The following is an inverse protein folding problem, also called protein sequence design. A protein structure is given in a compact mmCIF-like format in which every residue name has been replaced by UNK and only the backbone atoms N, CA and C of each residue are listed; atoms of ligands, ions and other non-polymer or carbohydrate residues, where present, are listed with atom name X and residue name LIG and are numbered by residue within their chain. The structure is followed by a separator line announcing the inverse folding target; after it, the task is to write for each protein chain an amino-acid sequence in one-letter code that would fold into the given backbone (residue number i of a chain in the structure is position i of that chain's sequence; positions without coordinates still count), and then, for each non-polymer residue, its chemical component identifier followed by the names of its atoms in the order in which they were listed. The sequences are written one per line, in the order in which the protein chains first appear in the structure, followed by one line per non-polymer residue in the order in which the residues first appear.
data_IF_808072928845
#
_entry.id   IF_808072928845
#
_cell.length_a   1.000
_cell.length_b   1.000
_cell.length_c   1.000
_cell.angle_alpha   90.00
_cell.angle_beta   90.00
_cell.angle_gamma   90.00
#
_symmetry.space_group_name_H-M   'P 1'
#
loop_
_entity.id
_entity.type
_entity.pdbx_description
1 polymer ?
#
# COMPACT_ATOMS: atom_id res chain seq x y z
N UNK A 1 -18.13 -29.08 13.16
CA UNK A 1 -17.74 -29.20 14.67
C UNK A 1 -18.17 -27.61 15.19
N UNK A 2 -17.45 -26.19 14.87
CA UNK A 2 -17.66 -25.36 15.48
C UNK A 2 -19.39 -24.67 14.79
N UNK A 3 -19.58 -24.48 14.07
CA UNK A 3 -20.97 -24.59 13.46
C UNK A 3 -22.22 -25.46 14.54
N UNK A 4 -21.55 -26.84 14.20
CA UNK A 4 -22.41 -27.63 15.22
C UNK A 4 -22.40 -27.61 16.70
N UNK A 5 -21.24 -27.04 17.20
CA UNK A 5 -21.36 -26.29 18.95
C UNK A 5 -22.11 -24.95 19.27
N UNK A 6 -22.02 -23.99 17.84
CA UNK A 6 -22.05 -22.56 18.10
C UNK A 6 -20.93 -22.34 18.75
N UNK A 7 -19.70 -22.98 18.27
CA UNK A 7 -18.01 -22.06 18.77
C UNK A 7 -17.68 -21.08 17.56
N UNK A 8 -18.13 -19.77 18.03
CA UNK A 8 -17.06 -18.63 17.47
C UNK A 8 -16.23 -19.07 16.91
N UNK A 9 -15.59 -18.34 16.16
CA UNK A 9 -14.42 -18.64 14.95
C UNK A 9 -13.70 -17.57 14.85
N UNK A 10 -12.41 -16.71 15.30
CA UNK A 10 -11.83 -15.48 14.54
C UNK A 10 -10.84 -15.97 13.72
N UNK A 11 -10.82 -15.75 12.22
CA UNK A 11 -9.36 -16.29 11.70
C UNK A 11 -8.27 -15.12 11.89
N UNK A 12 -7.45 -15.35 12.41
CA UNK A 12 -6.15 -15.12 11.89
C UNK A 12 -5.09 -15.06 11.46
N UNK A 13 -4.72 -14.35 10.45
CA UNK A 13 -3.41 -14.05 9.71
C UNK A 13 -2.00 -13.73 10.27
N UNK A 14 -1.41 -12.97 9.84
CA UNK A 14 -0.32 -12.38 10.68
C UNK A 14 -0.26 -11.14 11.61
N UNK A 15 -1.91 -11.02 12.12
CA UNK A 15 -2.05 -9.95 13.23
C UNK A 15 -1.81 -9.05 13.12
N UNK A 16 -1.81 -8.41 11.73
CA UNK A 16 -0.97 -6.63 11.66
C UNK A 16 -2.26 -6.15 11.43
N UNK A 17 -3.42 -6.32 11.61
CA UNK A 17 -4.93 -5.74 11.09
C UNK A 17 -5.34 -4.66 11.96
N UNK A 18 -5.45 -3.25 12.11
CA UNK A 18 -5.70 -1.76 12.50
C UNK A 18 -6.99 -1.46 13.26
N UNK A 19 -8.16 -2.67 12.86
CA UNK A 19 -9.61 -2.56 13.35
C UNK A 19 -10.09 -3.26 14.30
N UNK A 20 -9.12 -3.92 14.46
CA UNK A 20 -9.65 -5.19 15.73
C UNK A 20 -10.05 -6.72 15.68
N UNK A 21 -10.41 -6.40 14.01
CA UNK A 21 -11.25 -7.91 13.32
C UNK A 21 -10.56 -9.05 13.71
N UNK A 22 -9.07 -9.00 13.36
CA UNK A 22 -8.81 -10.37 14.19
C UNK A 22 -8.86 -10.93 15.43
N UNK A 23 -8.83 -10.02 16.70
CA UNK A 23 -8.96 -10.08 17.57
C UNK A 23 -10.34 -10.72 18.69
N UNK A 24 -10.07 -11.93 19.45
CA UNK A 24 -11.38 -11.89 20.12
C UNK A 24 -11.63 -11.59 20.62
N UNK A 25 -12.76 -11.04 21.22
CA UNK A 25 -13.84 -10.45 22.23
C UNK A 25 -13.56 -10.71 23.38
N UNK A 26 -13.54 -10.45 24.39
CA UNK A 26 -13.46 -10.40 26.35
C UNK A 26 -14.37 -11.47 26.44
N UNK A 27 -15.29 -11.92 26.32
CA UNK A 27 -15.92 -12.79 26.60
C UNK A 27 -14.94 -14.28 26.80
N UNK A 28 -13.77 -14.94 26.16
CA UNK A 28 -13.08 -15.66 26.41
C UNK A 28 -13.90 -16.85 25.37
N UNK A 29 -14.68 -17.30 24.65
CA UNK A 29 -15.39 -18.20 23.90
C UNK A 29 -15.09 -18.46 22.58
N UNK A 30 -14.02 -17.00 21.97
CA UNK A 30 -13.75 -17.37 20.89
C UNK A 30 -12.66 -18.20 20.34
N UNK A 31 -12.65 -18.91 19.10
CA UNK A 31 -11.21 -19.77 18.60
C UNK A 31 -11.35 -19.04 17.83
N UNK A 32 -9.12 -18.71 18.05
CA UNK A 32 -8.37 -17.91 17.66
C UNK A 32 -7.93 -19.26 16.12
N UNK A 33 -8.60 -19.21 14.77
CA UNK A 33 -7.95 -19.71 13.62
C UNK A 33 -6.94 -19.34 12.86
N UNK A 34 -5.65 -19.85 13.44
CA UNK A 34 -4.34 -19.12 12.96
C UNK A 34 -4.12 -19.97 11.28
N UNK A 35 -4.27 -19.16 10.36
CA UNK A 35 -3.19 -19.91 9.24
C UNK A 35 -2.16 -20.02 9.14
N UNK A 36 -1.37 -19.43 9.61
CA UNK A 36 0.21 -19.41 9.73
C UNK A 36 0.86 -20.83 9.06
N UNK A 37 0.33 -21.70 9.43
CA UNK A 37 0.97 -23.20 8.74
C UNK A 37 0.60 -23.61 7.64
N UNK A 38 -0.51 -22.84 6.87
CA UNK A 38 -1.18 -22.84 5.63
C UNK A 38 -0.28 -21.95 4.24
N UNK A 39 1.68 -22.13 4.49
CA UNK A 39 2.32 -21.43 4.34
C UNK A 39 3.37 -21.77 3.02
N UNK A 40 2.56 -22.41 2.37
CA UNK A 40 2.99 -23.05 0.84
C UNK A 40 2.82 -22.30 -0.41
N UNK A 41 4.00 -21.83 -1.31
CA UNK A 41 3.52 -21.29 -2.34
C UNK A 41 3.51 -22.81 -3.57
N UNK A 42 2.35 -22.84 -3.36
CA UNK A 42 1.24 -23.92 -4.63
C UNK A 42 2.14 -23.90 -5.67
N UNK A 43 2.50 -22.92 -6.57
CA UNK A 43 2.90 -23.16 -7.73
C UNK A 43 3.11 -21.49 -8.21
N UNK A 44 4.13 -21.28 -9.14
CA UNK A 44 4.46 -19.83 -10.23
C UNK A 44 4.48 -19.83 -11.56
N UNK A 45 3.35 -19.95 -11.84
CA UNK A 45 3.34 -19.75 -13.35
C UNK A 45 3.92 -18.42 -14.34
N UNK A 46 5.18 -18.57 -14.80
CA UNK A 46 5.85 -17.01 -15.32
C UNK A 46 5.41 -17.19 -17.05
N UNK A 47 4.64 -18.25 -17.43
CA UNK A 47 3.86 -17.47 -18.75
C UNK A 47 2.40 -17.33 -18.88
N UNK A 48 1.63 -17.78 -17.79
CA UNK A 48 0.74 -17.24 -17.38
C UNK A 48 0.19 -15.56 -16.23
N UNK A 49 1.71 -15.55 -15.63
CA UNK A 49 2.04 -14.62 -15.13
C UNK A 49 0.85 -14.61 -13.79
N UNK A 50 1.44 -15.69 -13.15
CA UNK A 50 -0.12 -16.17 -11.51
C UNK A 50 1.05 -16.90 -10.58
N UNK A 51 0.54 -17.13 -9.81
CA UNK A 51 1.14 -17.54 -8.42
C UNK A 51 -0.26 -17.69 -7.90
N UNK A 52 -0.27 -19.52 -7.11
CA UNK A 52 -1.37 -19.95 -6.27
C UNK A 52 -0.39 -19.72 -4.84
N UNK A 53 -1.14 -19.73 -3.92
CA UNK A 53 -0.65 -19.36 -2.34
C UNK A 53 -1.45 -19.54 -1.54
N UNK A 54 -1.26 -20.59 -0.25
CA UNK A 54 -1.82 -20.41 0.67
C UNK A 54 -1.90 -19.60 1.22
N UNK A 55 -2.92 -19.63 2.30
CA UNK A 55 -3.32 -18.03 3.08
C UNK A 55 -2.13 -17.52 4.00
N UNK A 56 -1.56 -18.51 4.88
CA UNK A 56 -0.73 -18.19 5.55
C UNK A 56 0.88 -17.62 4.85
N UNK A 57 1.08 -17.71 3.92
CA UNK A 57 2.67 -17.46 3.38
C UNK A 57 2.76 -15.84 3.36
N UNK A 58 3.88 -15.65 3.89
CA UNK A 58 3.85 -14.49 4.40
C UNK A 58 4.31 -13.05 2.96
N UNK A 59 3.88 -11.86 2.53
CA UNK A 59 3.74 -11.05 2.05
C UNK A 59 4.98 -11.14 1.15
N UNK A 60 6.15 -10.63 2.03
CA UNK A 60 7.26 -10.85 2.11
C UNK A 60 8.11 -11.54 1.48
N UNK A 61 7.70 -13.26 2.13
CA UNK A 61 7.89 -14.57 1.21
C UNK A 61 7.75 -14.66 0.00
N UNK A 62 6.23 -14.63 -0.47
CA UNK A 62 5.63 -14.52 -1.60
C UNK A 62 6.51 -13.45 -2.90
N UNK A 63 6.65 -12.08 -2.25
CA UNK A 63 7.63 -11.10 -3.39
C UNK A 63 8.57 -12.02 -3.50
N UNK A 64 9.71 -12.31 -2.59
CA UNK A 64 10.98 -12.84 -3.02
C UNK A 64 10.89 -13.90 -3.82
N UNK A 65 9.91 -14.95 -4.00
CA UNK A 65 9.68 -15.87 -4.59
C UNK A 65 9.26 -15.79 -6.09
N UNK A 66 8.54 -14.58 -6.25
CA UNK A 66 7.94 -13.91 -7.34
C UNK A 66 9.35 -13.32 -8.21
N UNK A 67 10.14 -12.88 -7.07
CA UNK A 67 11.66 -11.85 -7.56
C UNK A 67 12.52 -12.79 -8.09
N UNK A 68 12.69 -14.09 -7.65
CA UNK A 68 13.88 -15.29 -7.78
C UNK A 68 13.23 -15.71 -9.39
N UNK A 69 12.10 -15.95 -9.61
CA UNK A 69 11.72 -16.42 -10.80
C UNK A 69 11.47 -14.98 -11.71
N UNK A 70 12.10 -14.08 -11.64
CA UNK A 70 11.76 -12.92 -12.49
C UNK A 70 11.16 -12.37 -12.86
N UNK A 71 10.00 -12.36 -11.54
CA UNK A 71 8.72 -11.19 -11.46
C UNK A 71 7.98 -10.66 -10.52
N UNK A 72 7.18 -9.92 -10.98
CA UNK A 72 7.22 -8.69 -9.67
C UNK A 72 5.37 -9.35 -9.01
N UNK A 73 5.69 -9.25 -7.31
CA UNK A 73 4.12 -9.40 -7.01
C UNK A 73 4.33 -7.99 -6.33
N UNK A 74 3.30 -7.07 -6.66
CA UNK A 74 3.55 -5.63 -6.62
C UNK A 74 2.71 -4.93 -4.86
N UNK A 75 1.79 -5.64 -4.76
CA UNK A 75 1.69 -5.54 -3.39
C UNK A 75 2.43 -5.10 -2.45
N UNK A 76 2.55 -3.66 -1.94
CA UNK A 76 4.01 -3.54 -0.86
C UNK A 76 2.83 -2.68 0.33
N UNK A 77 3.68 -2.82 1.43
CA UNK A 77 3.10 -2.39 2.75
C UNK A 77 3.77 -2.53 3.90
N UNK A 78 3.65 -1.57 4.90
CA UNK A 78 4.72 -1.94 6.13
C UNK A 78 5.03 -2.63 6.94
N UNK A 79 3.81 -4.23 6.62
CA UNK A 79 3.95 -5.12 8.12
C UNK A 79 4.15 -6.10 6.75
N UNK A 80 4.95 -6.08 5.68
CA UNK A 80 5.34 -6.73 4.41
C UNK A 80 6.00 -8.34 5.16
N UNK A 81 6.91 -8.20 5.95
CA UNK A 81 7.53 -9.03 6.88
C UNK A 81 6.83 -10.02 7.74
N UNK A 82 5.08 -9.62 7.69
CA UNK A 82 4.56 -9.95 8.90
C UNK A 82 3.20 -10.73 8.73
N UNK A 83 2.60 -9.58 7.62
CA UNK A 83 1.12 -9.77 7.15
C UNK A 83 1.21 -10.92 5.80
N UNK A 84 0.10 -11.99 6.22
CA UNK A 84 0.04 -12.86 5.22
C UNK A 84 -1.43 -13.08 4.31
N UNK A 85 -1.07 -13.32 2.82
CA UNK A 85 -1.99 -13.32 1.83
C UNK A 85 -3.44 -13.44 2.31
N UNK A 86 -3.66 -14.31 2.95
CA UNK A 86 -5.19 -14.57 3.26
C UNK A 86 -5.58 -12.92 4.34
N UNK A 87 -4.60 -12.65 4.93
CA UNK A 87 -5.01 -11.51 5.76
C UNK A 87 -5.37 -10.25 4.91
N UNK A 88 -4.33 -9.73 3.37
CA UNK A 88 -4.19 -8.89 2.89
C UNK A 88 -5.65 -9.25 2.37
N UNK A 89 -6.18 -10.01 1.00
CA UNK A 89 -7.40 -10.38 0.74
C UNK A 89 -8.41 -10.06 2.04
N UNK A 90 -8.46 -10.69 2.34
CA UNK A 90 -9.74 -10.50 3.69
C UNK A 90 -9.68 -9.10 4.12
N UNK A 91 -8.75 -8.50 4.31
CA UNK A 91 -8.91 -6.77 4.60
C UNK A 91 -8.70 -5.99 3.48
N UNK A 92 -9.02 -6.71 2.09
CA UNK A 92 -8.74 -5.81 0.43
C UNK A 92 -7.47 -4.74 1.23
N UNK A 93 -6.23 -5.43 1.75
CA UNK A 93 -5.22 -4.21 1.56
C UNK A 93 -4.44 -3.73 0.33
N UNK A 94 -4.14 -2.23 0.56
CA UNK A 94 -3.95 -1.26 -0.34
C UNK A 94 -2.39 -1.61 -0.17
N UNK A 95 -1.82 -0.60 -0.61
CA UNK A 95 0.09 -0.07 -0.28
C UNK A 95 0.25 0.98 -1.35
N UNK A 96 1.48 1.07 -1.56
CA UNK A 96 2.09 2.63 -2.35
C UNK A 96 2.12 2.23 -3.97
N UNK A 97 2.12 1.23 -4.27
CA UNK A 97 1.59 0.41 -5.53
C UNK A 97 0.27 0.63 -5.76
N UNK A 98 -0.45 0.75 -5.15
CA UNK A 98 -1.97 0.33 -5.92
C UNK A 98 -2.40 1.31 -6.64
N UNK A 99 -1.60 2.68 -7.15
CA UNK A 99 -1.81 3.39 -8.46
C UNK A 99 -1.38 2.85 -9.53
N UNK A 100 -0.90 1.69 -10.20
CA UNK A 100 -0.25 1.30 -10.62
C UNK A 100 -0.66 0.17 -11.07
N UNK A 101 -1.25 -0.77 -9.90
CA UNK A 101 -1.18 -2.37 -10.03
C UNK A 101 -2.71 -2.74 -9.45
N UNK A 102 -3.54 -1.95 -8.57
CA UNK A 102 -4.60 -2.08 -8.17
C UNK A 102 -4.05 -2.39 -6.33
N UNK A 103 -5.84 -2.81 -5.45
CA UNK A 103 -5.29 -2.98 -4.50
C UNK A 103 -5.52 -5.21 -4.39
N UNK A 104 -5.43 -5.38 -3.77
CA UNK A 104 -5.60 -6.75 -2.88
C UNK A 104 -6.42 -7.84 -4.59
N UNK A 105 -7.45 -6.74 -4.08
CA UNK A 105 -8.56 -7.31 -5.09
C UNK A 105 -8.83 -7.86 -6.39
N UNK A 106 -7.87 -6.30 -7.15
CA UNK A 106 -7.46 -6.28 -8.28
C UNK A 106 -6.03 -7.23 -8.57
N UNK A 107 -5.62 -7.87 -7.75
CA UNK A 107 -4.78 -8.88 -7.84
C UNK A 107 -4.95 -10.55 -7.54
N UNK A 108 -6.24 -10.48 -7.30
CA UNK A 108 -6.61 -11.82 -7.42
C UNK A 108 -7.41 -12.15 -8.25
N UNK A 109 -7.24 -13.45 -8.55
CA UNK A 109 -7.75 -13.83 -10.18
C UNK A 109 -8.95 -15.07 -9.41
N UNK A 110 -8.52 -15.83 -8.05
CA UNK A 110 -9.06 -16.31 -7.62
C UNK A 110 -9.10 -16.99 -6.33
N UNK A 111 -9.97 -17.42 -5.76
CA UNK A 111 -9.86 -17.98 -3.97
C UNK A 111 -10.16 -19.38 -3.96
N UNK A 112 -9.64 -20.18 -2.67
CA UNK A 112 -10.40 -21.31 -2.01
C UNK A 112 -10.71 -21.01 -0.89
N UNK A 113 -11.92 -20.89 -0.25
CA UNK A 113 -12.54 -20.41 0.97
C UNK A 113 -13.32 -21.66 1.88
N UNK A 114 -12.70 -21.83 3.10
CA UNK A 114 -14.03 -22.66 3.81
C UNK A 114 -15.10 -22.06 4.36
N UNK A 115 -16.28 -22.33 3.99
CA UNK A 115 -17.60 -21.67 4.33
C UNK A 115 -18.16 -22.22 6.08
N UNK A 116 -18.47 -21.16 6.47
CA UNK A 116 -19.27 -21.68 8.42
C UNK A 116 -20.03 -22.84 8.26
N UNK A 117 -20.41 -23.98 6.59
CA UNK A 117 -20.89 -24.81 7.03
C UNK A 117 -19.74 -25.77 6.64
N UNK A 118 -18.61 -25.73 6.74
CA UNK A 118 -17.41 -26.75 6.33
C UNK A 118 -17.03 -27.03 5.07
N UNK A 119 -17.98 -26.63 4.37
CA UNK A 119 -18.06 -26.89 2.48
C UNK A 119 -16.94 -25.93 1.85
N UNK A 120 -16.08 -26.38 0.88
CA UNK A 120 -14.87 -25.63 0.25
C UNK A 120 -15.76 -24.99 -0.82
N UNK A 121 -15.60 -23.99 -1.13
CA UNK A 121 -15.65 -22.85 -2.09
C UNK A 121 -14.18 -22.90 -2.94
N UNK A 122 -14.26 -23.46 -4.45
CA UNK A 122 -13.04 -23.64 -4.84
C UNK A 122 -13.16 -22.87 -6.07
N UNK A 123 -12.61 -21.79 -5.88
CA UNK A 123 -12.44 -20.84 -7.08
C UNK A 123 -10.68 -20.31 -7.54
N UNK A 124 -9.67 -21.36 -7.70
CA UNK A 124 -8.17 -21.16 -7.84
C UNK A 124 -8.23 -21.37 -9.41
N UNK A 125 -8.85 -20.32 -10.36
CA UNK A 125 -8.77 -20.39 -11.57
C UNK A 125 -7.40 -19.47 -11.77
N UNK A 126 -6.92 -20.21 -13.10
CA UNK A 126 -5.79 -18.62 -13.12
C UNK A 126 -6.16 -18.10 -14.64
N UNK A 127 -7.17 -17.43 -14.67
CA UNK A 127 -7.83 -17.07 -15.78
C UNK A 127 -7.91 -15.52 -15.68
N UNK A 128 -7.44 -14.51 -16.88
CA UNK A 128 -7.83 -13.32 -16.16
C UNK A 128 -8.62 -12.81 -17.06
N UNK A 129 -9.84 -13.44 -17.83
CA UNK A 129 -10.71 -13.40 -18.03
C UNK A 129 -11.86 -14.92 -17.95
N UNK A 130 -12.37 -14.42 -17.31
CA UNK A 130 -13.62 -15.47 -16.79
C UNK A 130 -15.00 -15.06 -16.69
N UNK A 131 -16.30 -15.60 -17.24
CA UNK A 131 -17.62 -14.79 -17.43
C UNK A 131 -18.32 -15.98 -17.06
N UNK A 132 -17.96 -16.86 -16.37
CA UNK A 132 -18.58 -17.93 -16.31
C UNK A 132 -20.14 -17.79 -14.97
N UNK A 133 -20.41 -16.87 -15.00
CA UNK A 133 -21.41 -16.44 -13.64
C UNK A 133 -20.73 -15.47 -13.30
N UNK A 134 -21.09 -15.15 -11.69
CA UNK A 134 -21.10 -14.38 -10.77
C UNK A 134 -19.27 -14.70 -10.32
N UNK A 135 -18.91 -13.10 -10.10
CA UNK A 135 -17.34 -13.33 -9.45
C UNK A 135 -17.56 -13.27 -8.13
N UNK A 136 -18.14 -14.53 -7.47
CA UNK A 136 -18.05 -14.72 -6.09
C UNK A 136 -16.50 -14.38 -5.28
N UNK A 137 -15.77 -14.66 -5.87
CA UNK A 137 -14.48 -14.01 -4.96
C UNK A 137 -14.77 -12.64 -4.55
N UNK A 138 -14.88 -12.06 -5.06
CA UNK A 138 -14.94 -10.63 -4.37
C UNK A 138 -15.81 -10.51 -3.81
N UNK A 139 -16.82 -11.62 -2.98
CA UNK A 139 -17.62 -11.32 -1.84
C UNK A 139 -16.61 -11.76 -0.47
N UNK A 140 -15.40 -12.61 -1.16
CA UNK A 140 -14.80 -12.73 0.37
C UNK A 140 -13.29 -11.97 0.46
N UNK A 141 -12.96 -11.40 -0.74
CA UNK A 141 -11.75 -10.31 -0.58
C UNK A 141 -12.40 -8.90 -0.22
N UNK A 142 -11.75 -8.27 1.00
CA UNK A 142 -12.43 -7.12 1.86
C UNK A 142 -13.63 -7.73 3.04
N UNK A 143 -13.99 -9.35 3.15
CA UNK A 143 -14.85 -9.52 4.21
C UNK A 143 -14.43 -9.76 5.47
N UNK A 144 -12.99 -9.73 5.95
CA UNK A 144 -12.65 -9.58 7.38
C UNK A 144 -13.04 -11.07 7.36
N UNK A 145 -12.93 -11.97 6.61
CA UNK A 145 -13.20 -13.59 7.72
C UNK A 145 -14.53 -13.75 7.71
N UNK A 146 -15.56 -12.67 8.18
CA UNK A 146 -17.10 -12.58 8.40
C UNK A 146 -17.63 -13.51 7.55
N UNK A 147 -17.59 -14.21 6.62
CA UNK A 147 -18.43 -14.93 5.34
C UNK A 147 -17.82 -16.14 4.54
N UNK A 148 -16.48 -16.21 5.68
CA UNK A 148 -15.78 -17.67 5.13
C UNK A 148 -14.22 -17.34 5.59
N UNK A 149 -13.54 -18.77 5.65
CA UNK A 149 -11.84 -18.85 5.50
C UNK A 149 -11.25 -18.75 4.32
N UNK A 150 -10.48 -17.78 3.99
CA UNK A 150 -9.46 -17.95 3.12
C UNK A 150 -8.47 -18.26 3.00
N UNK A 151 -8.20 -20.06 2.24
CA UNK A 151 -7.46 -21.13 2.49
C UNK A 151 -6.43 -21.15 1.78
N UNK A 152 -6.68 -20.25 0.38
CA UNK A 152 -5.52 -20.21 -0.50
C UNK A 152 -6.22 -19.51 -1.46
N UNK A 153 -5.20 -18.86 -2.68
CA UNK A 153 -5.57 -17.76 -3.36
C UNK A 153 -4.79 -17.80 -4.91
N UNK A 154 -5.33 -17.87 -6.18
CA UNK A 154 -4.15 -17.46 -7.34
C UNK A 154 -4.12 -15.51 -7.36
N UNK A 155 -2.89 -15.17 -7.33
CA UNK A 155 -3.17 -13.92 -7.87
C UNK A 155 -1.84 -13.66 -8.85
N UNK A 156 -1.82 -12.24 -9.42
CA UNK A 156 -1.45 -11.91 -10.89
C UNK A 156 -0.19 -11.85 -9.94
N UNK A 157 0.79 -12.18 -11.38
CA UNK A 157 2.22 -11.62 -11.07
C UNK A 157 2.75 -10.63 -12.05
N UNK A 158 2.87 -9.38 -12.24
CA UNK A 158 3.81 -8.66 -13.20
C UNK A 158 5.54 -9.22 -14.05
N UNK A 159 5.36 -8.54 -15.36
CA UNK A 159 6.89 -8.49 -15.43
C UNK A 159 8.27 -7.71 -14.58
N UNK A 160 9.35 -8.29 -14.21
CA UNK A 160 10.13 -7.04 -13.08
C UNK A 160 10.20 -6.17 -14.01
N UNK A 161 10.36 -4.90 -13.37
CA UNK A 161 10.70 -3.74 -13.80
C UNK A 161 12.24 -3.87 -14.47
N UNK A 162 12.41 -3.07 -15.48
CA UNK A 162 13.80 -3.16 -15.90
C UNK A 162 14.75 -1.68 -15.36
N UNK A 163 13.98 -0.66 -15.40
CA UNK A 163 14.25 0.54 -14.41
C UNK A 163 13.27 0.62 -13.54
N UNK A 164 13.76 1.12 -12.67
CA UNK A 164 13.10 1.53 -10.84
C UNK A 164 14.00 3.28 -10.62
N UNK A 165 13.36 4.07 -10.94
CA UNK A 165 14.02 5.38 -10.23
C UNK A 165 12.62 5.99 -9.10
N UNK A 166 13.20 6.47 -8.45
CA UNK A 166 12.71 7.33 -7.01
C UNK A 166 12.96 8.92 -7.02
N UNK A 167 12.10 9.72 -6.69
CA UNK A 167 12.57 11.28 -6.39
C UNK A 167 11.90 11.62 -5.24
N UNK A 168 12.54 12.55 -4.68
CA UNK A 168 11.88 13.06 -3.57
C UNK A 168 12.46 14.62 -3.86
N UNK A 169 10.85 15.03 -4.13
CA UNK A 169 10.56 16.70 -4.55
C UNK A 169 9.90 17.34 -3.28
N UNK A 170 10.41 18.61 -3.14
CA UNK A 170 9.96 19.74 -2.40
C UNK A 170 8.79 20.86 -2.65
N UNK A 171 8.22 21.04 -2.21
CA UNK A 171 6.84 21.80 -2.83
C UNK A 171 6.49 23.33 -2.22
N UNK A 172 7.01 24.45 -2.78
CA UNK A 172 6.92 25.57 -2.30
C UNK A 172 5.86 26.03 -1.50
N UNK A 173 4.33 25.74 -2.00
CA UNK A 173 3.30 26.61 -1.36
C UNK A 173 2.13 25.31 -0.71
N UNK A 174 1.64 24.36 -1.62
CA UNK A 174 0.36 24.15 -0.93
C UNK A 174 -0.16 22.48 -1.30
N UNK A 175 -0.64 21.89 -0.70
CA UNK A 175 -0.89 20.44 -1.70
C UNK A 175 -1.13 20.49 -3.39
N UNK A 176 -1.58 21.46 -3.50
CA UNK A 176 -2.24 21.89 -4.81
C UNK A 176 -1.18 21.80 -6.25
N UNK A 177 0.25 21.87 -5.35
CA UNK A 177 1.21 21.87 -6.26
C UNK A 177 1.62 20.36 -6.49
N UNK A 178 1.28 19.82 -5.65
CA UNK A 178 1.41 18.05 -5.36
C UNK A 178 0.32 17.52 -6.37
N UNK A 179 -0.88 17.76 -6.73
CA UNK A 179 -1.90 17.60 -7.41
C UNK A 179 -1.39 17.71 -8.85
N UNK A 180 -0.85 19.14 -8.98
CA UNK A 180 -0.44 19.53 -10.45
C UNK A 180 1.15 19.01 -11.02
N UNK A 181 1.66 18.07 -10.01
CA UNK A 181 2.81 17.50 -10.23
C UNK A 181 2.41 16.39 -10.53
N UNK A 182 1.19 15.37 -9.67
CA UNK A 182 0.77 14.12 -9.81
C UNK A 182 0.08 14.07 -11.72
N UNK A 183 -0.74 15.35 -11.98
CA UNK A 183 -1.32 14.85 -12.92
C UNK A 183 -0.23 15.23 -14.60
N UNK A 184 1.27 15.93 -14.04
CA UNK A 184 2.03 16.24 -15.29
C UNK A 184 2.96 14.93 -15.22
N UNK A 185 3.09 14.13 -14.02
CA UNK A 185 3.54 12.82 -13.82
C UNK A 185 2.56 11.66 -14.83
N UNK A 186 1.44 11.53 -14.31
CA UNK A 186 0.34 10.87 -14.97
C UNK A 186 0.20 11.25 -16.64
N UNK A 187 0.53 11.99 -17.05
CA UNK A 187 0.15 12.76 -18.60
C UNK A 187 1.60 12.27 -19.01
N UNK A 188 2.80 12.02 -18.40
CA UNK A 188 4.36 11.81 -19.25
C UNK A 188 3.94 10.29 -18.95
N UNK A 189 3.80 9.76 -18.08
CA UNK A 189 4.43 8.28 -17.11
C UNK A 189 3.36 7.41 -17.85
N UNK A 190 2.26 7.80 -17.12
CA UNK A 190 1.47 7.30 -17.61
C UNK A 190 1.15 5.70 -16.35
N UNK A 191 1.20 4.45 -16.84
CA UNK A 191 1.20 3.43 -15.81
C UNK A 191 2.59 3.40 -15.53
N UNK A 192 3.73 4.07 -15.69
CA UNK A 192 4.87 3.15 -15.44
C UNK A 192 4.96 4.69 -13.71
N UNK A 193 4.21 5.25 -13.59
CA UNK A 193 4.00 6.25 -12.84
C UNK A 193 3.28 5.41 -11.48
N UNK A 194 4.81 4.55 -10.34
CA UNK A 194 4.11 3.52 -10.03
C UNK A 194 3.92 3.62 -8.37
N UNK A 195 4.19 5.09 -8.31
CA UNK A 195 3.89 5.56 -6.58
C UNK A 195 3.82 7.44 -6.75
N UNK A 196 3.11 7.76 -5.85
CA UNK A 196 2.81 9.16 -5.61
C UNK A 196 2.71 9.32 -4.57
N UNK A 197 3.61 9.78 -3.47
CA UNK A 197 3.09 10.05 -1.90
C UNK A 197 3.67 11.33 -1.45
N UNK A 198 2.36 12.04 -1.02
CA UNK A 198 2.41 13.16 -0.62
C UNK A 198 2.42 12.96 1.15
N UNK A 199 3.39 14.04 1.29
CA UNK A 199 4.21 13.81 2.47
C UNK A 199 3.71 15.74 3.68
N UNK A 200 3.44 16.40 4.49
CA UNK A 200 3.14 17.52 4.78
C UNK A 200 4.62 17.39 5.44
N UNK A 201 5.09 18.91 6.03
CA UNK A 201 6.37 19.51 6.67
C UNK A 201 6.16 18.79 8.38
N UNK A 202 5.16 18.26 9.03
CA UNK A 202 4.98 18.07 10.40
C UNK A 202 5.43 16.56 10.24
N UNK A 203 4.82 15.65 9.58
CA UNK A 203 5.51 13.91 9.64
C UNK A 203 7.08 14.06 8.73
N UNK A 204 7.48 14.61 8.13
CA UNK A 204 8.83 15.15 7.90
C UNK A 204 9.67 15.30 8.77
N UNK A 205 9.26 16.29 9.85
CA UNK A 205 10.27 16.66 10.75
C UNK A 205 10.07 15.99 11.92
N UNK A 206 9.43 15.31 12.46
CA UNK A 206 8.91 13.76 12.86
C UNK A 206 9.88 13.44 12.71
N UNK A 207 10.41 12.62 11.43
CA UNK A 207 10.97 11.91 11.06
C UNK A 207 12.27 12.09 10.96
N UNK A 208 12.90 13.13 10.67
CA UNK A 208 13.98 13.92 10.68
C UNK A 208 14.93 13.72 12.25
N UNK A 209 13.83 13.68 13.37
CA UNK A 209 13.43 14.04 14.68
C UNK A 209 14.12 12.31 15.35
N UNK A 210 13.42 11.89 15.16
CA UNK A 210 13.50 10.63 15.49
C UNK A 210 13.51 9.52 15.06
N UNK A 211 13.55 9.47 13.39
CA UNK A 211 14.48 8.26 12.81
C UNK A 211 15.44 7.73 12.79
N UNK A 212 15.48 6.25 12.67
CA UNK A 212 17.60 5.86 12.93
C UNK A 212 17.71 5.73 11.40
N UNK A 213 19.14 5.66 11.26
CA UNK A 213 19.48 5.62 9.64
C UNK A 213 18.69 6.65 8.91
N UNK A 214 17.84 7.83 8.89
CA UNK A 214 17.59 8.47 7.91
C UNK A 214 18.12 9.48 7.70
N UNK A 215 18.14 8.94 6.23
CA UNK A 215 18.90 10.40 5.16
C UNK A 215 17.89 11.49 5.04
N UNK A 216 19.00 12.51 5.26
CA UNK A 216 17.56 13.77 4.94
C UNK A 216 17.66 14.13 3.44
N UNK A 217 16.49 14.23 2.95
CA UNK A 217 15.90 13.69 1.26
C UNK A 217 16.78 15.41 0.88
N UNK A 218 16.26 16.66 1.24
CA UNK A 218 16.59 17.69 0.48
C UNK A 218 17.34 18.52 1.30
N UNK A 219 18.45 19.58 0.80
CA UNK A 219 19.06 20.48 1.90
C UNK A 219 17.91 21.33 2.46
N UNK A 220 17.77 22.26 1.46
CA UNK A 220 15.99 23.30 2.37
C UNK A 220 14.88 22.03 2.62
N UNK A 221 13.79 23.42 3.25
CA UNK A 221 13.22 23.27 3.66
C UNK A 221 11.54 23.49 2.95
N UNK A 222 10.67 22.48 2.88
CA UNK A 222 9.47 22.65 2.27
C UNK A 222 8.74 22.47 2.97
N UNK A 223 7.09 22.99 2.84
CA UNK A 223 6.05 23.22 3.25
C UNK A 223 5.25 21.55 2.94
N UNK A 224 5.49 21.00 1.77
CA UNK A 224 5.12 19.94 1.49
C UNK A 224 6.16 19.17 0.17
N UNK A 225 6.22 17.94 0.49
CA UNK A 225 6.85 17.08 -0.33
C UNK A 225 6.38 16.30 -0.83
N UNK A 226 7.18 15.21 -1.80
CA UNK A 226 6.38 14.32 -3.05
C UNK A 226 7.32 13.33 -2.75
N UNK A 227 7.10 12.22 -2.90
CA UNK A 227 8.14 10.88 -3.48
C UNK A 227 7.55 10.23 -4.36
N UNK A 228 7.97 10.11 -5.40
CA UNK A 228 7.29 9.67 -6.48
C UNK A 228 8.10 8.56 -6.86
N UNK A 229 7.85 7.15 -8.07
CA UNK A 229 8.52 6.07 -8.26
C UNK A 229 7.96 5.83 -9.91
N UNK A 230 9.57 5.97 -10.89
CA UNK A 230 8.86 5.53 -11.92
C UNK A 230 9.35 4.00 -12.06
N UNK A 231 8.73 3.39 -12.63
CA UNK A 231 9.12 1.65 -12.60
C UNK A 231 8.90 1.43 -14.67
N UNK A 232 10.20 1.39 -15.21
CA UNK A 232 10.10 0.89 -16.48
C UNK A 232 10.12 -0.29 -16.66
N UNK A 233 9.58 -0.89 -17.84
CA UNK A 233 9.20 -1.83 -18.22
C UNK A 233 10.37 -2.71 -19.68
N UNK A 234 11.47 -1.31 -19.43
CA UNK A 234 12.26 -1.32 -20.83
C UNK A 234 13.93 -1.10 -20.67
N UNK A 235 14.35 0.09 -19.90
CA UNK A 235 15.44 0.06 -19.32
C UNK A 235 15.25 0.82 -17.99
N UNK A 236 16.81 0.91 -17.30
CA UNK A 236 16.79 2.02 -16.25
C UNK A 236 17.09 3.49 -16.65
N UNK A 237 17.57 3.63 -18.53
CA UNK A 237 17.36 4.88 -19.21
C UNK A 237 16.21 5.46 -19.20
N UNK A 238 15.37 4.67 -19.24
CA UNK A 238 13.95 5.14 -19.79
C UNK A 238 13.21 5.68 -18.67
N UNK A 239 13.23 4.68 -17.53
CA UNK A 239 12.87 5.51 -16.15
C UNK A 239 13.72 6.59 -15.58
N UNK A 240 14.62 6.78 -15.96
CA UNK A 240 15.27 8.13 -15.60
C UNK A 240 15.15 9.05 -16.48
N UNK A 241 14.99 9.27 -17.85
CA UNK A 241 14.36 9.80 -18.51
C UNK A 241 13.40 10.66 -18.47
N UNK A 242 12.30 9.71 -17.89
CA UNK A 242 11.07 10.01 -17.77
C UNK A 242 10.94 10.69 -16.58
N UNK A 243 11.61 10.37 -15.44
CA UNK A 243 11.71 10.99 -14.09
C UNK A 243 12.39 12.49 -13.99
N UNK A 244 13.52 12.49 -14.89
CA UNK A 244 13.87 13.66 -14.60
C UNK A 244 12.83 14.95 -15.73
N UNK A 245 12.63 13.73 -16.87
CA UNK A 245 11.81 15.28 -18.09
C UNK A 245 10.23 15.68 -16.80
N UNK A 246 9.84 15.05 -16.12
CA UNK A 246 8.71 15.44 -15.26
C UNK A 246 8.74 16.05 -13.95
N UNK A 247 10.42 15.89 -13.79
CA UNK A 247 10.95 16.87 -12.70
C UNK A 247 11.60 18.51 -13.03
N UNK A 248 11.97 18.08 -14.79
CA UNK A 248 12.37 19.22 -15.15
C UNK A 248 11.11 20.02 -15.38
N UNK A 249 10.23 19.79 -15.67
CA UNK A 249 8.92 20.48 -16.19
C UNK A 249 8.30 21.08 -14.96
N UNK A 250 8.16 20.50 -13.82
CA UNK A 250 7.62 20.81 -12.83
C UNK A 250 8.79 21.76 -12.01
N UNK A 251 10.11 21.89 -12.24
CA UNK A 251 10.47 23.04 -12.23
C UNK A 251 10.58 24.45 -12.66
N UNK A 252 10.62 24.21 -14.02
CA UNK A 252 10.36 25.04 -14.95
C UNK A 252 9.13 25.90 -14.44
N UNK A 253 7.91 25.00 -14.18
CA UNK A 253 6.53 25.86 -14.13
C UNK A 253 6.29 26.33 -12.38
N UNK A 254 7.69 26.21 -11.72
CA UNK A 254 7.13 26.51 -10.37
C UNK A 254 6.60 26.00 -9.18
N UNK A 255 5.98 24.64 -9.58
CA UNK A 255 5.30 23.68 -8.87
C UNK A 255 6.40 23.33 -7.94
N UNK A 256 7.80 22.85 -8.17
CA UNK A 256 8.70 21.82 -7.57
C UNK A 256 9.63 22.98 -7.31
N UNK A 257 10.39 23.25 -6.18
CA UNK A 257 10.77 24.13 -6.07
C UNK A 257 12.93 23.26 -5.70
N UNK A 258 12.44 22.45 -5.44
CA UNK A 258 13.64 21.50 -5.29
C UNK A 258 13.54 19.84 -5.50
N UNK A 259 14.55 19.17 -6.18
CA UNK A 259 13.87 17.55 -5.97
C UNK A 259 15.19 16.56 -6.21
N UNK A 260 15.49 15.80 -5.85
CA UNK A 260 16.95 14.79 -6.00
C UNK A 260 16.08 13.68 -6.28
N UNK A 261 16.89 12.87 -7.43
CA UNK A 261 16.68 11.69 -8.37
C UNK A 261 17.61 11.16 -7.16
N UNK A 262 17.34 9.49 -7.12
CA UNK A 262 18.31 8.76 -7.19
C UNK A 262 19.35 8.25 -7.58
N UNK A 263 20.85 8.44 -7.55
CA UNK A 263 21.55 8.01 -8.55
C UNK A 263 21.62 6.36 -7.95
N UNK A 264 21.13 5.66 -7.29
CA UNK A 264 21.79 4.35 -7.14
C UNK A 264 20.42 3.63 -6.52
N UNK A 265 20.03 2.67 -6.38
CA UNK A 265 19.06 1.43 -5.72
C UNK A 265 19.28 1.76 -4.39
N UNK A 266 20.43 1.30 -3.89
CA UNK A 266 20.55 2.33 -2.02
C UNK A 266 20.05 3.74 -2.18
N UNK A 267 20.43 4.19 -2.35
CA UNK A 267 19.62 6.03 -2.20
C UNK A 267 18.34 5.75 -2.46
N UNK A 268 17.70 5.26 -3.59
CA UNK A 268 15.98 4.75 -3.73
C UNK A 268 15.67 4.66 -2.29
N UNK A 269 16.35 3.07 -2.08
CA UNK A 269 15.82 2.63 -0.98
C UNK A 269 16.18 3.55 0.69
N UNK A 270 16.65 4.34 0.42
CA UNK A 270 16.65 4.94 1.67
C UNK A 270 15.07 6.60 1.65
N UNK A 271 14.97 6.90 0.49
CA UNK A 271 14.43 7.78 0.05
C UNK A 271 13.08 6.82 0.15
N UNK A 272 12.59 5.76 -0.14
CA UNK A 272 11.62 4.99 0.49
C UNK A 272 11.89 4.83 2.08
N UNK A 273 12.96 4.82 2.59
CA UNK A 273 12.45 4.28 3.84
C UNK A 273 12.55 5.77 4.84
N UNK A 274 12.74 6.45 4.50
CA UNK A 274 12.35 7.98 4.61
C UNK A 274 10.79 7.89 4.69
N UNK A 275 9.95 7.42 4.13
CA UNK A 275 8.37 7.80 3.78
C UNK A 275 8.16 6.80 4.62
N UNK A 276 8.38 5.29 4.53
CA UNK A 276 7.91 3.85 5.82
C UNK A 276 8.16 4.17 6.84
N UNK A 277 9.37 5.09 7.44
CA UNK A 277 9.66 5.42 9.01
C UNK A 277 8.48 6.55 9.36
N UNK A 278 7.77 7.32 8.55
CA UNK A 278 6.89 8.78 9.15
C UNK A 278 6.07 7.84 10.16
N UNK A 279 5.51 6.71 9.92
CA UNK A 279 4.34 6.29 10.98
C UNK A 279 5.06 5.74 12.69
N UNK A 280 5.87 5.22 12.30
CA UNK A 280 6.30 5.01 13.62
C UNK A 280 6.86 6.37 14.20
N UNK A 281 7.76 7.14 13.56
CA UNK A 281 8.00 8.33 14.19
C UNK A 281 6.96 9.39 14.93
N UNK A 282 5.97 9.52 14.53
CA UNK A 282 4.60 10.01 15.12
C UNK A 282 4.75 9.64 16.38
N UNK A 283 5.15 8.03 16.65
CA UNK A 283 4.02 7.39 17.87
C UNK A 283 5.43 8.18 19.19
N UNK A 284 6.61 8.73 18.68
CA UNK A 284 7.79 9.31 19.76
C UNK A 284 7.08 10.88 20.09
N UNK A 285 5.90 11.43 19.39
CA UNK A 285 5.15 12.44 19.45
C UNK A 285 4.41 12.86 20.66
N UNK A 286 3.67 11.50 21.24
CA UNK A 286 2.43 11.66 21.93
C UNK A 286 1.49 10.98 21.75
N UNK A 287 0.32 11.20 22.06
CA UNK A 287 -0.71 10.17 21.94
C UNK A 287 -0.92 10.97 20.26
N UNK A 288 -1.28 9.78 19.76
CA UNK A 288 -1.95 10.00 18.03
C UNK A 288 -3.81 9.27 18.05
N UNK A 289 -4.15 10.14 16.95
CA UNK A 289 -5.96 9.58 16.81
C UNK A 289 -5.67 9.52 15.68
N UNK A 290 -5.95 8.22 14.53
CA UNK A 290 -5.28 7.89 13.22
C UNK A 290 -6.56 7.84 12.55
N UNK A 291 -7.02 8.70 11.40
CA UNK A 291 -8.02 8.31 10.16
C UNK A 291 -7.03 7.91 9.07
N UNK A 292 -7.61 6.76 8.63
CA UNK A 292 -7.06 6.46 7.15
C UNK A 292 -8.33 6.18 6.30
N UNK A 293 -8.18 7.36 5.45
CA UNK A 293 -9.40 8.06 4.48
C UNK A 293 -9.14 7.70 3.29
N UNK A 294 -10.08 8.47 2.00
CA UNK A 294 -10.24 8.24 1.08
C UNK A 294 -10.81 9.33 0.50
N UNK A 295 -10.42 10.05 -0.56
CA UNK A 295 -11.15 11.32 -0.74
C UNK A 295 -10.66 11.02 -2.63
N UNK A 296 -11.86 11.32 -3.19
CA UNK A 296 -11.43 12.06 -5.04
C UNK A 296 -9.79 12.80 -5.04
N UNK A 297 -8.93 12.51 -5.81
CA UNK A 297 -7.85 12.67 -5.86
C UNK A 297 -8.09 14.25 -6.14
N UNK A 298 -8.66 14.72 -6.55
CA UNK A 298 -9.19 16.13 -7.51
C UNK A 298 -9.37 17.39 -6.21
N UNK A 299 -10.21 16.26 -4.76
CA UNK A 299 -10.31 17.26 -3.63
C UNK A 299 -9.11 16.68 -1.99
N UNK A 300 -8.27 16.16 -2.77
CA UNK A 300 -7.43 16.17 -1.68
C UNK A 300 -6.86 17.24 -1.08
N UNK A 301 -6.54 18.39 -1.75
CA UNK A 301 -6.07 19.72 -1.06
C UNK A 301 -6.75 20.81 -0.37
N UNK A 302 -8.47 21.12 -0.82
CA UNK A 302 -9.54 21.18 -0.39
C UNK A 302 -9.67 20.44 1.17
N UNK A 303 -9.44 19.07 1.15
CA UNK A 303 -9.84 17.93 2.08
C UNK A 303 -9.12 18.33 3.28
N UNK A 304 -7.65 18.54 3.04
CA UNK A 304 -6.51 19.22 3.93
C UNK A 304 -6.83 20.46 4.65
N UNK A 305 -7.08 21.23 4.09
CA UNK A 305 -8.06 22.71 4.05
C UNK A 305 -8.54 22.70 4.81
N UNK A 306 -9.89 22.37 4.83
CA UNK A 306 -11.00 22.34 5.29
C UNK A 306 -10.95 21.34 6.75
N UNK A 307 -10.49 20.32 6.66
CA UNK A 307 -10.25 19.49 7.90
C UNK A 307 -9.35 19.99 8.90
N UNK A 308 -8.48 20.52 9.02
CA UNK A 308 -7.56 21.23 9.39
C UNK A 308 -8.23 22.25 10.48
N UNK A 309 -9.51 23.18 9.35
CA UNK A 309 -9.83 24.24 10.00
C UNK A 309 -10.88 23.31 11.33
N UNK A 310 -11.90 22.35 10.33
CA UNK A 310 -12.46 21.80 12.00
C UNK A 310 -11.70 21.17 12.77
N UNK A 311 -10.72 20.04 12.94
CA UNK A 311 -9.88 20.04 13.99
C UNK A 311 -9.44 20.96 14.81
N UNK A 312 -9.19 21.94 14.23
CA UNK A 312 -8.48 23.49 14.99
C UNK A 312 -9.91 23.74 16.13
N UNK A 313 -11.13 23.86 15.27
CA UNK A 313 -12.28 24.21 16.05
C UNK A 313 -12.74 23.38 17.10
N UNK A 314 -12.22 22.14 17.04
CA UNK A 314 -12.24 20.91 18.31
C UNK A 314 -11.69 20.62 19.01
N UNK A 315 -10.34 21.46 18.70
CA UNK A 315 -9.24 20.63 19.51
C UNK A 315 -7.81 21.88 19.12
N UNK A 316 -8.37 23.06 19.43
CA UNK A 316 -7.45 24.42 19.28
C UNK A 316 -5.83 24.06 19.73
N UNK A 317 -5.11 24.04 18.50
CA UNK A 317 -3.51 23.85 18.69
C UNK A 317 -3.41 21.96 19.10
N UNK A 318 -4.20 21.54 18.62
CA UNK A 318 -4.14 20.05 17.85
C UNK A 318 -3.05 19.97 16.83
N UNK A 319 -2.36 19.25 16.42
CA UNK A 319 -1.30 18.88 15.32
C UNK A 319 -1.34 17.98 14.21
N UNK A 320 -2.34 18.09 13.54
CA UNK A 320 -1.91 17.75 12.11
C UNK A 320 -1.19 16.74 11.62
N UNK A 321 -0.85 15.47 11.62
CA UNK A 321 -0.18 15.06 10.57
C UNK A 321 -0.46 14.27 9.45
N UNK A 322 -0.43 14.88 8.49
CA UNK A 322 -1.19 14.49 7.12
C UNK A 322 -0.06 13.93 6.38
N UNK A 323 -0.02 12.45 5.80
CA UNK A 323 0.49 12.26 4.51
C UNK A 323 -0.30 10.89 3.86
N UNK A 324 0.65 10.27 2.64
CA UNK A 324 -0.92 9.46 2.10
C UNK A 324 -0.12 9.15 0.79
N UNK A 325 -0.99 8.17 0.05
CA UNK A 325 -1.04 7.37 -1.51
C UNK A 325 -2.01 8.86 -2.58
N UNK A 326 -1.39 9.96 -2.56
CA UNK A 326 -2.02 11.05 -3.22
C UNK A 326 -2.56 10.09 -4.71
N UNK A 327 -1.78 9.20 -5.21
CA UNK A 327 -2.25 8.56 -6.62
C UNK A 327 -3.19 7.88 -6.23
N UNK A 328 -3.89 7.34 -5.14
CA UNK A 328 -5.34 6.24 -5.40
C UNK A 328 -6.38 7.14 -4.45
N UNK A 329 -5.86 8.32 -3.95
CA UNK A 329 -6.99 9.09 -2.80
C UNK A 329 -6.81 9.24 -2.25
N UNK A 330 -5.82 8.35 -0.80
CA UNK A 330 -5.70 7.97 -0.15
C UNK A 330 -4.91 8.70 0.98
N UNK A 331 -5.19 9.38 2.51
CA UNK A 331 -4.57 10.03 2.95
C UNK A 331 -4.87 9.57 4.52
N UNK A 332 -3.30 9.04 5.30
CA UNK A 332 -3.44 8.95 6.60
C UNK A 332 -3.34 10.36 7.32
N UNK A 333 -4.75 10.54 7.56
CA UNK A 333 -4.95 12.16 8.28
C UNK A 333 -5.08 11.90 10.00
N UNK A 334 -3.51 12.14 10.10
CA UNK A 334 -3.62 11.67 11.92
C UNK A 334 -3.75 13.40 12.99
N UNK A 335 -4.15 13.07 13.78
CA UNK A 335 -3.74 13.91 14.66
C UNK A 335 -2.96 14.15 16.36
#
# INVERSE_FOLDING_TARGET
LATETGTPIVPQSGNTGLVGAQVPDKSGHDIVLSLSRLNRIREIDVLSNTVTAEAGVILQTLQEAADAADRLFPLSLAAQGSCQIGGNLSSNAGGTGVLAYGNARELCLGVEVVLPTGEVFDDLRKLKKDNTGYDLKNLFVGAEGTLGVITAAVLKLFPKPKGREVAFAGLPSSPKDALSLFTLAMDRAGASLTAFELIARRPYDFTLKHGQGITRPLADDWPWYVLMQISSGRSEEDGKALIEEILSAGLEQGIVGDAVVSASLAQGDALWNFRETLPECQKLEGASIKHDISVPIASIPDFIEKAAGVVEGVCPGARVVCFGHMGDGNLHYNI
#
